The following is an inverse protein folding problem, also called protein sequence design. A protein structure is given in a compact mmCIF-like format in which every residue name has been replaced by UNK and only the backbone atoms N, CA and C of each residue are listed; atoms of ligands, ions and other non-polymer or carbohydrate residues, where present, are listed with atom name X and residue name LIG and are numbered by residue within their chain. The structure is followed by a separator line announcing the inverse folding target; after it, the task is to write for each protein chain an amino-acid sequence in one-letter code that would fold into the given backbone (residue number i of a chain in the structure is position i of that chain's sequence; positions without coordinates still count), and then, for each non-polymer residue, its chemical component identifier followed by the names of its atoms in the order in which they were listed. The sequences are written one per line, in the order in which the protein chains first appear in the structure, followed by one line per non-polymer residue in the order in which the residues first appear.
data_IF_852973822611
#
_entry.id   IF_852973822611
#
_cell.length_a   1.000
_cell.length_b   1.000
_cell.length_c   1.000
_cell.angle_alpha   90.00
_cell.angle_beta   90.00
_cell.angle_gamma   90.00
#
_symmetry.space_group_name_H-M   'P 1'
#
loop_
_entity.id
_entity.type
_entity.pdbx_description
1 polymer ?
#
# COMPACT_ATOMS: atom_id res chain seq x y z
N UNK A 1 39.79 -16.35 -37.80
CA UNK A 1 38.82 -17.20 -36.70
C UNK A 1 38.00 -15.93 -35.77
N UNK A 2 36.46 -16.14 -36.54
CA UNK A 2 35.48 -15.38 -35.60
C UNK A 2 34.83 -15.79 -34.22
N UNK A 3 35.17 -14.60 -33.57
CA UNK A 3 34.15 -15.57 -32.30
C UNK A 3 33.37 -15.01 -32.53
N UNK A 4 32.47 -16.38 -31.92
CA UNK A 4 30.98 -16.10 -32.37
C UNK A 4 30.37 -15.98 -30.74
N UNK A 5 29.73 -14.58 -30.47
CA UNK A 5 29.01 -14.47 -29.77
C UNK A 5 27.79 -15.48 -28.83
N UNK A 6 28.10 -16.22 -27.91
CA UNK A 6 26.88 -16.73 -27.02
C UNK A 6 25.52 -16.16 -27.90
N UNK A 7 24.55 -16.33 -28.31
CA UNK A 7 23.18 -15.93 -28.20
C UNK A 7 22.50 -16.22 -26.91
N UNK A 8 22.09 -15.14 -26.48
CA UNK A 8 21.31 -14.74 -24.88
C UNK A 8 20.18 -15.55 -25.24
N UNK A 9 20.27 -16.88 -24.31
CA UNK A 9 19.08 -17.49 -24.05
C UNK A 9 17.92 -17.12 -23.70
N UNK A 10 17.09 -16.35 -24.52
CA UNK A 10 15.73 -15.56 -24.36
C UNK A 10 14.72 -16.63 -23.94
N UNK A 11 15.02 -17.67 -24.04
CA UNK A 11 14.00 -19.05 -23.62
C UNK A 11 13.65 -19.35 -22.13
N UNK A 12 14.61 -19.16 -21.57
CA UNK A 12 14.75 -19.53 -20.02
C UNK A 12 14.19 -18.68 -19.06
N UNK A 13 14.10 -17.03 -19.60
CA UNK A 13 12.99 -16.66 -18.87
C UNK A 13 11.88 -16.24 -18.20
N UNK A 14 11.11 -16.91 -19.40
CA UNK A 14 9.77 -17.49 -19.30
C UNK A 14 9.13 -18.33 -18.49
N UNK A 15 10.03 -19.11 -17.66
CA UNK A 15 9.55 -20.01 -16.76
C UNK A 15 10.30 -19.42 -15.23
N UNK A 16 10.54 -18.32 -15.15
CA UNK A 16 10.99 -17.96 -14.02
C UNK A 16 9.38 -16.72 -14.01
N UNK A 17 9.23 -17.04 -12.39
CA UNK A 17 8.41 -16.36 -11.79
C UNK A 17 8.62 -14.78 -11.19
N UNK A 18 8.85 -13.67 -11.63
CA UNK A 18 9.64 -12.82 -10.84
C UNK A 18 8.24 -12.20 -9.91
N UNK A 19 9.00 -12.06 -8.42
CA UNK A 19 8.39 -11.27 -8.09
C UNK A 19 9.05 -9.95 -7.58
N UNK A 20 7.93 -8.86 -7.13
CA UNK A 20 9.08 -7.69 -6.88
C UNK A 20 8.38 -7.74 -5.84
N UNK A 21 9.70 -7.44 -4.54
CA UNK A 21 9.38 -7.61 -3.22
C UNK A 21 9.82 -5.99 -2.55
N UNK A 22 9.50 -5.10 -2.82
CA UNK A 22 10.02 -3.24 -2.40
C UNK A 22 8.51 -2.44 -3.47
N UNK A 23 7.48 -2.98 -3.29
CA UNK A 23 6.23 -1.88 -3.57
C UNK A 23 5.36 -1.36 -2.42
N UNK A 24 4.85 -0.37 -3.08
CA UNK A 24 3.94 0.43 -2.34
C UNK A 24 2.61 0.70 -2.43
N UNK A 25 1.52 0.46 -1.80
CA UNK A 25 0.13 0.91 -2.15
C UNK A 25 0.02 2.48 -2.00
N UNK A 26 -0.98 3.14 -2.91
CA UNK A 26 -1.49 4.13 -2.52
C UNK A 26 -3.05 4.30 -1.54
N UNK A 27 -3.20 4.45 -0.82
CA UNK A 27 -4.42 4.11 0.17
C UNK A 27 -5.35 4.76 -0.79
N UNK A 28 -6.17 4.52 -1.02
CA UNK A 28 -7.43 5.29 -1.07
C UNK A 28 -8.08 6.13 -0.11
N UNK A 29 -8.94 7.49 -0.88
CA UNK A 29 -8.78 8.65 0.11
C UNK A 29 -9.86 8.37 1.16
N UNK A 30 -10.94 7.23 0.70
CA UNK A 30 -12.10 6.65 1.55
C UNK A 30 -11.71 5.54 1.94
N UNK A 31 -10.58 4.93 1.94
CA UNK A 31 -10.12 3.08 2.32
C UNK A 31 -11.05 3.40 3.77
N UNK A 32 -10.61 4.26 4.14
CA UNK A 32 -11.35 3.86 6.45
C UNK A 32 -12.64 4.36 6.42
N UNK A 33 -12.94 5.37 5.60
CA UNK A 33 -13.78 6.31 5.88
C UNK A 33 -15.50 5.37 5.14
N UNK A 34 -14.67 4.96 4.07
CA UNK A 34 -15.69 3.84 3.48
C UNK A 34 -16.57 2.45 4.30
N UNK A 35 -15.62 2.08 5.30
CA UNK A 35 -15.58 0.91 5.79
C UNK A 35 -15.88 0.73 7.54
N UNK A 36 -15.49 2.14 7.95
CA UNK A 36 -15.40 2.39 9.31
C UNK A 36 -17.15 2.46 9.62
N UNK A 37 -17.28 1.71 11.13
CA UNK A 37 -18.67 2.13 11.63
C UNK A 37 -19.03 3.47 11.83
N UNK A 38 -20.46 3.67 11.90
CA UNK A 38 -20.57 4.79 12.10
C UNK A 38 -20.01 5.94 13.30
N UNK A 39 -20.15 4.94 14.64
CA UNK A 39 -19.34 5.98 15.53
C UNK A 39 -17.76 6.16 15.41
N UNK A 40 -17.49 5.66 14.41
CA UNK A 40 -15.71 5.81 14.15
C UNK A 40 -15.63 7.10 12.39
N UNK A 41 -16.54 6.89 12.07
CA UNK A 41 -16.46 7.37 10.67
C UNK A 41 -15.33 8.45 10.72
N UNK A 42 -15.84 9.55 11.54
CA UNK A 42 -15.02 11.14 11.58
C UNK A 42 -14.11 11.09 12.45
N UNK A 43 -13.75 9.95 13.08
CA UNK A 43 -12.29 9.80 13.48
C UNK A 43 -11.14 9.12 12.95
N UNK A 44 -11.63 8.10 12.14
CA UNK A 44 -10.70 6.96 11.22
C UNK A 44 -10.12 8.29 10.55
N UNK A 45 -8.72 7.72 9.59
CA UNK A 45 -8.22 8.15 9.01
C UNK A 45 -8.61 8.52 7.89
N UNK A 46 -8.69 10.31 7.26
CA UNK A 46 -9.34 10.85 6.41
C UNK A 46 -8.67 11.71 5.63
N UNK A 47 -8.46 12.38 4.48
CA UNK A 47 -8.01 13.06 3.84
C UNK A 47 -8.82 14.52 4.24
N UNK A 48 -7.71 15.40 4.66
CA UNK A 48 -8.49 17.24 4.79
C UNK A 48 -7.93 18.24 3.61
N UNK A 49 -7.77 19.24 4.02
CA UNK A 49 -7.43 20.71 2.98
C UNK A 49 -7.83 20.13 1.10
N UNK A 50 -7.06 20.89 0.50
CA UNK A 50 -6.82 20.62 -1.03
C UNK A 50 -5.42 21.02 -2.29
N UNK A 51 -5.45 20.67 -3.62
CA UNK A 51 -4.16 20.25 -3.79
C UNK A 51 -3.07 19.68 -3.17
N UNK A 52 -2.19 20.94 -2.80
CA UNK A 52 -0.97 20.41 -2.04
C UNK A 52 -1.03 20.12 -0.61
N UNK A 53 -1.83 20.77 0.31
CA UNK A 53 -2.30 21.01 1.31
C UNK A 53 -3.19 20.16 1.39
N UNK A 54 -3.10 18.74 0.97
CA UNK A 54 -3.80 17.29 1.17
C UNK A 54 -3.03 17.03 2.38
N UNK A 55 -3.63 16.53 3.24
CA UNK A 55 -3.27 15.73 4.50
C UNK A 55 -4.24 14.39 5.06
N UNK A 56 -3.39 13.73 5.43
CA UNK A 56 -3.88 12.48 6.05
C UNK A 56 -4.40 12.91 7.71
N UNK A 57 -5.73 12.76 8.32
CA UNK A 57 -5.47 13.14 9.73
C UNK A 57 -6.29 12.17 10.23
N UNK A 58 -6.30 11.95 11.26
CA UNK A 58 -7.11 11.34 12.41
C UNK A 58 -7.41 11.65 14.00
N UNK A 59 -8.74 11.37 14.12
CA UNK A 59 -9.41 11.91 15.13
C UNK A 59 -9.81 13.54 15.26
N UNK A 60 -9.09 14.21 15.81
CA UNK A 60 -9.06 15.62 16.22
C UNK A 60 -7.81 16.30 15.16
N UNK A 61 -8.20 15.73 13.97
CA UNK A 61 -7.14 16.56 12.85
C UNK A 61 -5.42 16.10 13.47
N UNK A 62 -5.26 15.01 13.94
CA UNK A 62 -3.83 14.90 14.66
C UNK A 62 -3.91 14.27 12.60
N UNK A 63 -2.56 15.05 12.47
CA UNK A 63 -1.94 14.92 11.30
C UNK A 63 -0.91 13.76 11.11
N UNK A 64 -1.17 12.53 10.07
CA UNK A 64 -0.39 11.43 10.44
C UNK A 64 0.59 11.22 9.13
N UNK A 65 0.45 11.61 7.88
CA UNK A 65 1.15 11.93 6.90
C UNK A 65 0.29 12.83 5.83
N UNK A 66 1.21 13.08 4.86
CA UNK A 66 1.25 13.65 3.60
C UNK A 66 0.11 12.52 2.89
N UNK A 67 -0.74 13.77 1.21
CA UNK A 67 -1.06 12.68 0.32
C UNK A 67 -0.07 12.38 -0.40
N UNK A 68 1.06 12.14 0.01
CA UNK A 68 1.81 11.90 -1.45
C UNK A 68 2.03 10.14 -1.88
N UNK A 69 1.55 9.95 -2.82
CA UNK A 69 1.27 8.43 -3.44
C UNK A 69 2.55 7.70 -3.22
N UNK A 70 3.68 8.10 -3.24
CA UNK A 70 5.32 7.34 -3.83
C UNK A 70 5.20 6.50 -4.59
N UNK A 71 4.90 6.98 -5.65
CA UNK A 71 5.05 6.67 -6.76
C UNK A 71 5.75 7.34 -7.93
N UNK A 72 6.99 6.62 -8.33
CA UNK A 72 7.56 7.17 -9.16
C UNK A 72 7.05 7.63 -10.60
N UNK A 73 6.07 6.79 -11.08
CA UNK A 73 5.46 6.33 -12.76
C UNK A 73 4.67 7.87 -12.39
N UNK A 74 4.23 8.74 -13.61
CA UNK A 74 4.11 9.68 -13.97
C UNK A 74 2.09 9.08 -14.42
N UNK A 75 1.57 9.85 -14.51
CA UNK A 75 0.05 9.59 -15.26
C UNK A 75 0.28 8.76 -16.87
N UNK A 76 1.24 9.75 -17.31
CA UNK A 76 1.43 9.40 -18.59
C UNK A 76 2.86 8.48 -19.15
N UNK A 77 2.63 7.37 -17.83
CA UNK A 77 3.63 6.51 -17.90
C UNK A 77 5.30 6.81 -17.96
N UNK A 78 5.45 7.88 -17.60
CA UNK A 78 6.97 8.27 -17.39
C UNK A 78 7.46 8.37 -15.96
N UNK A 79 8.79 7.86 -15.82
CA UNK A 79 9.57 7.54 -14.63
C UNK A 79 9.92 9.06 -14.60
N UNK A 80 9.84 9.34 -13.09
CA UNK A 80 9.91 10.81 -12.57
C UNK A 80 11.61 10.55 -12.17
N UNK A 81 12.42 11.66 -12.50
CA UNK A 81 13.70 11.69 -11.56
C UNK A 81 13.91 12.33 -10.63
N UNK A 82 15.31 11.33 -9.76
CA UNK A 82 15.51 11.87 -8.72
C UNK A 82 14.44 12.01 -7.38
N UNK A 83 13.99 13.03 -6.75
CA UNK A 83 13.17 13.33 -6.09
C UNK A 83 11.92 13.77 -5.96
N UNK A 84 11.72 14.16 -7.23
CA UNK A 84 10.68 15.34 -7.81
C UNK A 84 8.92 14.70 -7.47
N UNK A 85 8.97 13.01 -7.35
CA UNK A 85 7.81 12.37 -6.71
C UNK A 85 7.57 13.33 -5.59
N UNK A 86 8.03 13.12 -4.63
CA UNK A 86 7.64 13.72 -3.46
C UNK A 86 6.98 14.80 -3.52
N UNK A 87 6.68 15.73 -4.16
CA UNK A 87 5.67 16.57 -4.68
C UNK A 87 3.94 16.12 -5.69
N UNK A 88 4.37 14.85 -5.99
CA UNK A 88 2.97 14.66 -6.57
C UNK A 88 1.85 14.19 -5.84
N UNK A 89 0.42 14.68 -6.23
CA UNK A 89 -0.59 13.91 -5.88
C UNK A 89 -0.95 13.16 -6.44
N UNK A 90 -2.34 12.41 -6.20
CA UNK A 90 -2.68 10.90 -6.77
C UNK A 90 -2.90 11.27 -8.54
N UNK A 91 -3.71 12.33 -8.60
CA UNK A 91 -3.74 13.12 -10.06
C UNK A 91 -2.67 12.97 -11.08
N UNK A 92 -1.51 13.13 -10.45
CA UNK A 92 -0.40 13.19 -11.14
C UNK A 92 0.59 11.74 -11.41
N UNK A 93 -0.20 10.77 -10.93
CA UNK A 93 0.05 9.41 -10.80
C UNK A 93 -0.08 8.11 -11.79
N UNK A 94 0.41 7.33 -12.12
CA UNK A 94 -0.50 6.08 -12.62
C UNK A 94 -1.29 5.47 -12.08
N UNK A 95 -2.28 5.23 -12.67
CA UNK A 95 -3.58 4.56 -12.33
C UNK A 95 -3.24 3.39 -11.26
N UNK A 96 -2.09 2.77 -11.80
CA UNK A 96 -2.12 1.42 -11.01
C UNK A 96 -1.19 1.66 -9.98
N UNK A 97 -0.97 2.94 -9.21
CA UNK A 97 -0.46 3.22 -8.08
C UNK A 97 -1.65 3.04 -7.21
N UNK A 98 -3.06 3.16 -7.44
CA UNK A 98 -4.18 3.43 -6.10
C UNK A 98 -5.21 1.97 -7.07
N UNK A 99 -5.31 1.95 -8.78
CA UNK A 99 -6.21 1.26 -8.97
C UNK A 99 -5.50 -0.23 -8.66
N UNK A 100 -5.81 -1.53 -8.17
CA UNK A 100 -5.51 -2.38 -7.41
C UNK A 100 -6.02 -3.35 -8.99
N UNK A 101 -6.73 -3.32 -10.23
CA UNK A 101 -7.18 -3.93 -10.89
C UNK A 101 -6.53 -3.45 -12.22
N UNK A 102 -5.95 -1.99 -12.53
CA UNK A 102 -5.12 -1.63 -13.51
C UNK A 102 -3.62 -1.66 -13.07
N UNK A 103 -3.26 -2.52 -11.77
CA UNK A 103 -1.84 -2.73 -11.08
C UNK A 103 -1.45 -4.22 -11.19
N UNK A 104 -2.54 -5.45 -11.49
CA UNK A 104 -2.37 -6.77 -12.01
C UNK A 104 -2.73 -6.48 -13.31
N UNK A 105 -3.10 -6.10 -14.11
CA UNK A 105 -3.18 -5.89 -15.52
C UNK A 105 -1.77 -5.06 -15.93
N UNK A 106 -0.71 -3.89 -14.92
CA UNK A 106 0.77 -3.68 -15.43
C UNK A 106 1.46 -4.63 -14.68
N UNK A 107 1.41 -5.63 -13.96
CA UNK A 107 2.30 -6.86 -13.57
C UNK A 107 2.46 -7.71 -14.68
N UNK A 108 1.44 -8.33 -15.71
CA UNK A 108 1.03 -9.01 -16.41
C UNK A 108 2.04 -8.47 -17.87
N UNK A 109 1.83 -7.42 -17.81
CA UNK A 109 2.88 -6.20 -18.77
C UNK A 109 4.00 -6.02 -18.74
N UNK A 110 4.50 -5.99 -17.28
CA UNK A 110 6.09 -6.48 -17.12
C UNK A 110 6.42 -7.43 -16.80
N UNK A 111 5.52 -8.74 -16.89
CA UNK A 111 5.85 -10.49 -16.95
C UNK A 111 6.09 -10.78 -15.26
N UNK A 112 5.58 -9.56 -14.56
CA UNK A 112 5.91 -9.95 -13.05
C UNK A 112 5.16 -10.99 -12.48
N UNK A 113 4.87 -11.89 -11.54
CA UNK A 113 4.12 -12.96 -11.28
C UNK A 113 3.31 -12.40 -9.97
N UNK A 114 4.35 -11.98 -9.08
CA UNK A 114 3.51 -11.81 -7.87
C UNK A 114 3.90 -9.52 -7.24
N UNK A 115 3.75 -9.11 -7.17
CA UNK A 115 4.25 -7.90 -5.59
C UNK A 115 3.75 -7.56 -4.41
N UNK A 116 5.17 -7.56 -3.29
CA UNK A 116 5.29 -7.85 -2.06
C UNK A 116 4.34 -5.80 -1.61
N UNK A 117 3.80 -5.84 -1.21
CA UNK A 117 2.90 -3.96 -1.02
C UNK A 117 3.10 -3.66 0.23
N UNK A 118 3.94 -2.89 0.78
CA UNK A 118 4.02 -1.99 1.75
C UNK A 118 3.15 -1.06 1.93
N UNK A 119 2.53 -0.70 3.14
CA UNK A 119 1.76 0.47 3.08
C UNK A 119 2.76 1.82 3.02
N UNK A 120 1.67 3.28 2.43
CA UNK A 120 2.14 4.03 2.64
C UNK A 120 1.89 4.94 3.78
N UNK A 121 0.86 5.06 3.66
CA UNK A 121 0.17 6.18 5.28
C UNK A 121 0.80 5.49 5.87
N UNK A 122 0.21 4.67 6.85
CA UNK A 122 0.38 4.02 8.33
C UNK A 122 1.65 3.10 8.45
N UNK A 123 2.53 3.03 7.22
CA UNK A 123 3.56 1.97 6.67
C UNK A 123 4.99 2.75 7.50
N UNK A 124 5.60 3.90 6.64
CA UNK A 124 6.81 4.64 7.18
C UNK A 124 6.27 5.85 8.30
N UNK A 125 5.88 5.87 9.17
CA UNK A 125 4.97 7.66 9.85
C UNK A 125 4.11 6.85 10.52
N UNK A 126 4.00 5.48 10.69
CA UNK A 126 2.88 5.17 12.00
C UNK A 126 3.46 5.49 13.36
N UNK A 127 4.74 6.07 13.82
CA UNK A 127 4.70 6.62 15.01
C UNK A 127 4.05 7.87 15.28
N UNK A 128 3.51 8.14 14.30
CA UNK A 128 2.21 9.84 14.12
C UNK A 128 1.10 8.80 14.63
N UNK A 129 0.86 7.84 15.02
CA UNK A 129 -0.44 7.35 15.15
C UNK A 129 -0.56 7.07 16.84
N UNK A 130 0.75 7.27 17.45
CA UNK A 130 0.75 7.38 18.86
C UNK A 130 0.57 8.32 19.22
N UNK A 131 0.32 9.97 18.57
CA UNK A 131 -0.04 11.12 18.97
C UNK A 131 -1.74 10.75 19.29
N UNK A 132 -2.51 10.00 18.52
CA UNK A 132 -4.09 9.74 18.64
C UNK A 132 -3.62 8.92 20.26
N UNK A 133 -4.39 9.22 21.61
CA UNK A 133 -4.38 8.86 23.09
C UNK A 133 -5.43 7.54 23.01
N UNK A 134 -6.53 7.03 21.69
CA UNK A 134 -7.43 6.15 21.90
C UNK A 134 -6.69 5.25 21.53
N UNK A 135 -6.67 4.16 22.54
CA UNK A 135 -5.81 2.88 21.64
C UNK A 135 -6.71 1.91 21.00
N UNK A 136 -8.41 2.34 21.54
CA UNK A 136 -9.25 1.21 20.64
C UNK A 136 -8.87 1.74 19.46
N UNK A 137 -9.36 2.98 19.04
CA UNK A 137 -9.40 4.01 17.84
C UNK A 137 -8.28 3.40 16.84
N UNK A 138 -7.00 3.26 17.63
CA UNK A 138 -5.80 2.86 16.87
C UNK A 138 -6.22 1.49 16.51
N UNK A 139 -6.57 0.04 17.41
CA UNK A 139 -6.50 -1.01 17.12
C UNK A 139 -7.52 -0.99 15.73
N UNK A 140 -8.81 -0.34 15.78
CA UNK A 140 -9.52 -0.26 14.89
C UNK A 140 -8.78 0.55 13.47
N UNK A 141 -8.70 1.43 13.71
CA UNK A 141 -7.74 2.04 12.18
C UNK A 141 -6.67 0.83 11.63
N UNK A 142 -5.98 0.03 12.25
CA UNK A 142 -4.82 -1.00 11.97
C UNK A 142 -5.99 -2.25 11.20
N UNK A 143 -7.43 -2.71 12.18
CA UNK A 143 -7.98 -3.41 11.78
C UNK A 143 -8.89 -3.35 9.98
N UNK A 144 -9.23 -2.45 10.13
CA UNK A 144 -9.59 -2.16 8.67
C UNK A 144 -8.95 -1.71 8.05
N UNK A 145 -7.71 -1.39 7.93
CA UNK A 145 -6.84 -1.71 7.15
C UNK A 145 -6.28 -2.73 6.31
N UNK A 146 -6.47 -3.51 7.68
CA UNK A 146 -6.14 -4.95 7.52
C UNK A 146 -7.37 -5.81 6.46
N UNK A 147 -8.28 -5.45 6.50
CA UNK A 147 -9.79 -5.84 6.43
C UNK A 147 -9.11 -5.84 4.38
N UNK A 148 -9.23 -4.58 4.72
CA UNK A 148 -9.53 -4.03 2.86
C UNK A 148 -8.36 -4.35 1.97
N UNK A 149 -6.89 -4.98 2.66
CA UNK A 149 -5.35 -5.16 2.40
C UNK A 149 -6.00 -6.74 1.80
N UNK A 150 -6.54 -7.63 2.77
CA UNK A 150 -7.11 -8.96 2.43
C UNK A 150 -8.14 -9.29 1.92
N UNK A 151 -8.96 -8.10 1.27
CA UNK A 151 -9.93 -8.07 0.01
C UNK A 151 -9.28 -7.69 -1.28
N UNK A 152 -8.23 -6.96 -1.06
CA UNK A 152 -6.93 -6.73 -2.62
C UNK A 152 -6.21 -7.87 -2.91
N UNK A 153 -5.60 -8.27 -1.72
CA UNK A 153 -5.30 -9.79 -2.25
C UNK A 153 -6.34 -10.84 -2.17
N UNK A 154 -7.08 -11.13 -1.97
CA UNK A 154 -8.18 -12.04 -2.63
C UNK A 154 -8.84 -11.63 -4.00
N UNK A 155 -8.52 -10.28 -3.92
CA UNK A 155 -9.44 -9.58 -5.58
C UNK A 155 -8.15 -10.35 -6.47
N UNK A 156 -7.07 -9.88 -6.22
CA UNK A 156 -5.87 -10.14 -7.20
C UNK A 156 -5.32 -11.54 -7.30
N UNK A 157 -6.11 -12.58 -6.88
CA UNK A 157 -5.54 -13.65 -7.29
C UNK A 157 -4.10 -14.20 -6.31
N UNK A 158 -4.12 -13.59 -5.44
CA UNK A 158 -2.49 -13.48 -4.44
C UNK A 158 -1.43 -13.42 -5.53
N UNK A 159 -1.90 -12.37 -6.81
CA UNK A 159 -0.89 -11.29 -7.14
C UNK A 159 -0.05 -10.00 -6.29
N UNK A 160 -0.93 -9.80 -5.95
CA UNK A 160 -0.78 -8.89 -4.65
C UNK A 160 -0.77 -9.09 -3.08
N UNK A 161 0.44 -9.09 -2.58
CA UNK A 161 0.46 -9.70 -1.31
C UNK A 161 0.82 -8.23 -0.51
N UNK A 162 -0.35 -7.97 0.12
CA UNK A 162 0.03 -6.75 1.13
C UNK A 162 0.09 -6.71 2.52
N UNK A 163 1.33 -6.22 2.91
CA UNK A 163 2.02 -6.41 4.46
C UNK A 163 0.71 -5.86 5.12
N UNK A 164 0.45 -6.64 6.17
CA UNK A 164 -0.39 -6.36 7.14
C UNK A 164 0.07 -5.17 8.24
N UNK A 165 -0.77 -4.33 8.88
CA UNK A 165 -0.37 -3.53 10.16
C UNK A 165 -0.59 -3.95 11.21
N UNK A 166 0.34 -4.04 12.46
CA UNK A 166 0.41 -4.65 13.64
C UNK A 166 0.33 -3.37 14.32
N UNK A 167 -0.70 -3.58 15.60
CA UNK A 167 -0.88 -2.50 16.81
C UNK A 167 0.51 -2.71 17.59
N UNK A 168 1.76 -2.18 17.15
CA UNK A 168 2.54 -2.36 17.69
C UNK A 168 2.83 -1.38 19.05
N UNK A 169 2.19 -1.20 19.72
CA UNK A 169 2.19 -0.39 20.85
C UNK A 169 1.70 -0.93 22.06
N UNK A 170 0.82 -2.33 21.41
CA UNK A 170 0.41 -3.45 22.21
C UNK A 170 0.85 -4.44 21.77
N UNK A 171 1.47 -5.48 22.85
CA UNK A 171 2.19 -7.33 22.45
C UNK A 171 0.77 -7.96 22.41
N UNK A 172 0.16 -8.00 23.36
CA UNK A 172 -1.19 -8.79 23.47
C UNK A 172 -2.15 -8.16 21.83
N UNK A 173 -2.59 -7.47 21.64
CA UNK A 173 -3.11 -6.81 20.41
C UNK A 173 -2.33 -7.43 19.24
N UNK A 174 -1.11 -7.24 19.20
CA UNK A 174 -0.25 -7.68 17.94
C UNK A 174 -0.40 -9.19 17.52
N UNK A 175 -0.16 -9.99 18.83
CA UNK A 175 0.05 -11.56 18.59
C UNK A 175 -1.45 -11.72 18.19
N UNK A 176 -3.17 -11.09 18.66
CA UNK A 176 -4.01 -11.55 18.34
C UNK A 176 -4.18 -11.08 16.68
N UNK A 177 -3.91 -9.78 16.36
CA UNK A 177 -3.74 -9.51 14.93
C UNK A 177 -2.88 -9.84 13.96
N UNK A 178 -1.57 -10.92 14.40
CA UNK A 178 -1.05 -11.55 13.46
C UNK A 178 -2.08 -13.01 13.25
N UNK A 179 -2.48 -13.49 14.31
CA UNK A 179 -3.55 -14.50 13.96
C UNK A 179 -4.44 -14.58 12.98
N UNK A 180 -5.05 -13.20 13.55
CA UNK A 180 -6.30 -12.89 12.17
C UNK A 180 -5.84 -12.26 10.61
N UNK A 181 -5.18 -11.72 11.01
CA UNK A 181 -4.17 -11.08 9.38
C UNK A 181 -4.20 -13.12 8.51
N UNK A 182 -3.43 -13.52 9.50
CA UNK A 182 -3.16 -15.20 8.99
C UNK A 182 -3.74 -15.73 8.51
N UNK A 183 -5.61 -15.64 9.51
CA UNK A 183 -6.43 -16.59 8.96
C UNK A 183 -7.48 -15.55 8.07
N UNK A 184 -7.73 -14.56 7.34
CA UNK A 184 -7.90 -13.57 6.90
C UNK A 184 -7.45 -14.17 5.02
N UNK A 185 -5.96 -14.23 5.20
CA UNK A 185 -5.17 -15.45 3.95
C UNK A 185 -3.71 -14.28 3.97
N UNK A 186 -3.48 -13.22 4.67
CA UNK A 186 -2.63 -12.63 4.39
C UNK A 186 -1.34 -12.85 4.62
N UNK A 187 0.17 -12.30 4.13
CA UNK A 187 0.87 -12.99 3.76
C UNK A 187 2.08 -13.26 4.78
N UNK A 188 1.72 -11.61 4.85
CA UNK A 188 3.20 -10.72 5.86
C UNK A 188 2.56 -9.56 6.43
N UNK A 189 3.30 -9.22 7.41
CA UNK A 189 3.16 -8.34 8.43
C UNK A 189 4.29 -6.98 8.15
N UNK A 190 3.95 -5.84 8.72
CA UNK A 190 4.79 -4.91 8.83
C UNK A 190 4.48 -4.02 9.99
#
# INVERSE_FOLDING_TARGET
MAATSPASDASQTSELSIIDVDAHITEAHDLWTSRAPASLKDRVPRVVGSGADRAWVVDRDIQISTTNPSSVIKRNGDKSRGIDFFGFQIEDVHEASYDMKARVQLLDQFGLYAQILYPNVAGFGSQNFMKVEDSNLRLACAQIYNDAMAEIQADSNNRLLPMALMPWWNIEQSVAEVARAKEMGLKGIV
#
